data_IF_620611430293
#
_entry.id   IF_620611430293
#
_cell.length_a   1.000
_cell.length_b   1.000
_cell.length_c   1.000
_cell.angle_alpha   90.00
_cell.angle_beta   90.00
_cell.angle_gamma   90.00
#
_symmetry.space_group_name_H-M   'P 1'
#
loop_
_entity.id
_entity.type
_entity.pdbx_description
1 polymer ?
#
# COMPACT_ATOMS: atom_id res chain seq x y z
N UNK A 1 -46.97 -39.96 18.38
CA UNK A 1 -46.42 -41.17 17.29
C UNK A 1 -46.96 -41.78 16.23
N UNK A 2 -46.38 -41.78 15.14
CA UNK A 2 -44.64 -41.59 14.75
C UNK A 2 -44.54 -41.03 13.47
N UNK A 3 -43.56 -40.72 12.64
CA UNK A 3 -42.09 -40.66 13.13
C UNK A 3 -41.57 -39.89 12.18
N UNK A 4 -40.23 -38.93 12.72
CA UNK A 4 -39.48 -37.98 12.55
C UNK A 4 -38.36 -38.69 11.40
N UNK A 5 -38.28 -37.28 9.95
CA UNK A 5 -37.00 -36.88 9.89
C UNK A 5 -36.09 -36.04 9.65
N UNK A 6 -35.31 -35.57 10.80
CA UNK A 6 -34.67 -34.15 10.89
C UNK A 6 -33.27 -34.33 9.95
N UNK A 7 -33.25 -32.95 9.31
CA UNK A 7 -32.01 -33.05 8.40
C UNK A 7 -31.51 -31.49 9.57
N UNK A 8 -30.83 -32.21 10.42
CA UNK A 8 -29.47 -31.25 11.39
C UNK A 8 -28.76 -30.35 10.01
N UNK A 9 -28.91 -29.64 10.16
CA UNK A 9 -27.84 -28.26 9.07
C UNK A 9 -26.70 -28.23 10.41
N UNK A 10 -25.80 -28.40 11.08
CA UNK A 10 -24.62 -27.97 11.94
C UNK A 10 -24.52 -26.67 11.26
N UNK A 11 -24.72 -25.69 11.97
CA UNK A 11 -23.30 -24.27 11.79
C UNK A 11 -22.65 -24.30 11.85
N UNK A 12 -21.52 -24.64 11.09
CA UNK A 12 -20.31 -24.52 11.60
C UNK A 12 -19.56 -24.76 10.18
N UNK A 13 -18.90 -23.45 9.64
CA UNK A 13 -18.08 -23.82 8.54
C UNK A 13 -18.14 -22.38 7.71
N UNK A 14 -17.35 -21.45 8.86
CA UNK A 14 -17.28 -19.85 7.79
C UNK A 14 -15.82 -19.96 6.67
N UNK A 15 -16.22 -20.51 5.75
CA UNK A 15 -15.03 -20.10 4.21
C UNK A 15 -16.17 -20.06 3.32
N UNK A 16 -16.08 -18.81 2.67
CA UNK A 16 -16.06 -18.09 0.90
C UNK A 16 -17.60 -18.84 0.74
N UNK A 17 -18.86 -18.50 0.57
CA UNK A 17 -19.77 -18.49 -0.06
C UNK A 17 -19.39 -17.31 -1.54
N UNK A 18 -18.51 -17.75 -2.85
CA UNK A 18 -18.91 -17.60 -3.82
C UNK A 18 -20.30 -17.33 -4.46
N UNK A 19 -21.22 -16.58 -4.37
CA UNK A 19 -22.27 -16.39 -4.66
C UNK A 19 -21.98 -15.29 -5.91
N UNK A 20 -23.16 -15.55 -7.14
CA UNK A 20 -22.79 -14.39 -8.36
C UNK A 20 -23.72 -13.00 -8.22
N UNK A 21 -23.88 -12.76 -8.47
CA UNK A 21 -24.97 -11.33 -8.58
C UNK A 21 -24.82 -9.61 -8.91
N UNK A 22 -23.85 -9.14 -9.79
CA UNK A 22 -24.67 -8.00 -10.34
C UNK A 22 -24.21 -6.92 -9.78
N UNK A 23 -22.47 -6.55 -8.91
CA UNK A 23 -22.42 -5.00 -9.45
C UNK A 23 -20.55 -5.47 -9.35
N UNK A 24 -19.74 -5.37 -10.02
CA UNK A 24 -18.31 -5.02 -10.07
C UNK A 24 -18.06 -3.80 -9.19
N UNK A 25 -17.09 -3.86 -8.72
CA UNK A 25 -16.22 -2.72 -7.67
C UNK A 25 -15.98 -2.04 -9.12
N UNK A 26 -16.56 -0.56 -9.32
CA UNK A 26 -16.14 0.58 -9.68
C UNK A 26 -14.46 0.47 -10.54
N UNK A 27 -13.91 0.54 -11.56
CA UNK A 27 -12.70 0.30 -12.32
C UNK A 27 -12.51 1.25 -12.10
N UNK A 28 -11.33 1.79 -10.49
CA UNK A 28 -10.85 3.09 -10.36
C UNK A 28 -9.05 3.44 -10.90
N UNK A 29 -9.53 4.17 -11.23
CA UNK A 29 -7.98 4.92 -11.78
C UNK A 29 -7.02 5.63 -10.94
N UNK A 30 -6.12 5.38 -10.65
CA UNK A 30 -4.83 5.99 -9.68
C UNK A 30 -5.18 7.22 -9.54
N UNK A 31 -5.20 8.04 -10.74
CA UNK A 31 -5.33 9.80 -10.75
C UNK A 31 -7.11 10.41 -10.03
N UNK A 32 -7.73 9.70 -10.61
CA UNK A 32 -9.16 10.46 -10.15
C UNK A 32 -8.98 9.94 -8.33
N UNK A 33 -8.59 8.84 -7.68
CA UNK A 33 -8.56 8.39 -6.54
C UNK A 33 -7.22 9.38 -5.93
N UNK A 34 -6.57 9.40 -6.38
CA UNK A 34 -5.26 10.55 -5.52
C UNK A 34 -5.73 11.76 -5.53
N UNK A 35 -6.75 12.38 -6.89
CA UNK A 35 -7.04 13.74 -6.37
C UNK A 35 -8.30 13.75 -5.31
N UNK A 36 -9.27 13.67 -4.93
CA UNK A 36 -10.15 13.25 -4.43
C UNK A 36 -9.51 12.69 -3.08
N UNK A 37 -8.37 12.02 -2.60
CA UNK A 37 -8.23 12.03 -1.46
C UNK A 37 -6.43 13.15 -0.82
N UNK A 38 -6.21 14.05 -1.76
CA UNK A 38 -5.12 14.79 -1.40
C UNK A 38 -5.84 16.25 -1.80
N UNK A 39 -6.97 16.39 -2.49
CA UNK A 39 -7.39 17.50 -2.77
C UNK A 39 -6.39 18.20 -3.77
N UNK A 40 -5.44 17.90 -4.58
CA UNK A 40 -4.69 18.17 -6.28
C UNK A 40 -5.15 18.02 -7.31
N UNK A 41 -6.05 18.75 -7.96
CA UNK A 41 -6.44 19.33 -9.16
C UNK A 41 -6.31 19.05 -10.96
N UNK A 42 -5.16 18.14 -10.60
CA UNK A 42 -4.45 17.37 -11.73
C UNK A 42 -4.98 16.61 -12.50
N UNK A 43 -4.73 16.35 -13.62
CA UNK A 43 -5.81 15.45 -14.49
C UNK A 43 -4.83 15.08 -15.77
N UNK A 44 -5.30 14.27 -16.89
CA UNK A 44 -4.91 13.25 -17.56
C UNK A 44 -3.68 12.40 -16.57
N UNK A 45 -3.00 11.87 -17.26
CA UNK A 45 -1.94 10.67 -17.40
C UNK A 45 -1.24 10.83 -16.44
N UNK A 46 -0.59 9.87 -15.18
CA UNK A 46 -0.13 10.01 -14.22
C UNK A 46 1.27 10.33 -14.18
N UNK A 47 1.96 10.06 -15.44
CA UNK A 47 3.26 10.62 -15.77
C UNK A 47 3.55 12.04 -15.77
N UNK A 48 2.33 12.48 -16.07
CA UNK A 48 2.70 14.52 -16.85
C UNK A 48 2.19 14.84 -15.46
N UNK A 49 1.91 13.98 -14.42
CA UNK A 49 1.57 14.61 -13.01
C UNK A 49 2.74 15.93 -12.40
N UNK A 50 3.69 15.09 -12.69
CA UNK A 50 5.29 16.29 -12.45
C UNK A 50 5.32 17.64 -12.58
N UNK A 51 5.31 17.12 -14.25
CA UNK A 51 4.99 18.60 -15.12
C UNK A 51 4.36 19.66 -15.02
N UNK A 52 2.95 18.77 -14.88
CA UNK A 52 2.10 19.85 -14.63
C UNK A 52 1.73 20.21 -12.83
N UNK A 53 2.40 19.89 -11.75
CA UNK A 53 2.69 20.19 -11.14
C UNK A 53 3.29 21.68 -10.68
N UNK A 54 4.23 21.74 -11.66
CA UNK A 54 5.41 23.01 -11.82
C UNK A 54 4.31 24.18 -11.80
N UNK A 55 5.00 25.00 -10.92
CA UNK A 55 4.20 26.51 -10.97
C UNK A 55 2.93 26.10 -10.02
N UNK A 56 2.05 25.08 -9.97
CA UNK A 56 0.88 25.50 -9.31
C UNK A 56 0.58 24.61 -8.30
N UNK A 57 1.41 23.76 -7.91
CA UNK A 57 1.61 22.90 -6.95
C UNK A 57 2.83 22.64 -6.08
N UNK A 58 3.41 23.05 -4.90
CA UNK A 58 4.56 22.71 -4.69
C UNK A 58 5.38 21.72 -4.75
N UNK A 59 6.60 21.14 -5.15
CA UNK A 59 7.19 19.70 -5.55
C UNK A 59 8.37 19.98 -4.78
N UNK A 60 8.62 18.45 -4.13
CA UNK A 60 10.31 18.04 -3.77
C UNK A 60 10.46 16.60 -3.99
N UNK A 61 11.19 16.44 -3.41
CA UNK A 61 11.80 14.91 -2.77
C UNK A 61 11.74 14.23 -1.74
N UNK A 62 10.86 14.87 -0.52
CA UNK A 62 10.82 13.83 0.43
C UNK A 62 9.33 13.56 0.69
N UNK A 63 9.01 12.44 0.87
CA UNK A 63 7.39 12.19 1.36
C UNK A 63 7.02 13.08 2.59
N UNK A 64 5.36 13.53 2.04
CA UNK A 64 4.63 14.10 3.11
C UNK A 64 3.63 13.26 2.95
N UNK A 65 2.93 13.14 4.13
CA UNK A 65 1.30 12.80 4.84
C UNK A 65 0.59 13.63 3.81
N UNK A 66 0.00 13.27 2.96
CA UNK A 66 -1.01 14.12 1.86
C UNK A 66 -0.22 14.13 1.05
N UNK A 67 0.70 14.44 0.42
CA UNK A 67 1.34 14.68 -0.72
C UNK A 67 1.27 13.16 -1.92
N UNK A 68 0.96 13.31 -3.22
CA UNK A 68 0.84 12.69 -4.16
C UNK A 68 2.53 11.97 -4.63
N UNK A 69 2.67 10.77 -4.38
CA UNK A 69 4.07 10.53 -4.99
C UNK A 69 3.66 10.43 -6.78
N UNK A 70 4.61 10.48 -7.62
CA UNK A 70 4.29 10.59 -8.78
C UNK A 70 5.45 9.61 -9.06
N UNK A 71 5.27 8.43 -9.69
CA UNK A 71 5.90 7.03 -10.46
C UNK A 71 6.31 8.12 -11.86
N UNK A 72 7.57 7.62 -12.77
CA UNK A 72 7.61 7.17 -14.24
C UNK A 72 6.87 6.27 -14.95
N UNK A 73 7.00 6.55 -16.08
CA UNK A 73 6.96 5.33 -16.50
C UNK A 73 8.13 3.89 -16.89
N UNK A 74 7.43 2.70 -16.35
CA UNK A 74 8.64 1.75 -16.12
C UNK A 74 8.04 0.20 -16.47
N UNK A 75 9.16 -0.39 -16.89
CA UNK A 75 8.36 -1.49 -17.57
C UNK A 75 7.13 -1.57 -18.12
N UNK A 76 6.19 -2.44 -17.48
CA UNK A 76 4.77 -2.74 -18.32
C UNK A 76 3.88 -1.36 -18.18
N UNK A 77 4.08 -0.81 -17.21
CA UNK A 77 3.39 0.39 -17.42
C UNK A 77 3.88 1.63 -18.03
N UNK A 78 3.32 2.35 -18.89
CA UNK A 78 2.80 3.73 -19.89
C UNK A 78 2.40 4.41 -19.63
N UNK A 79 1.63 4.97 -18.31
CA UNK A 79 1.02 5.92 -17.75
C UNK A 79 1.80 6.16 -16.76
N UNK A 80 2.82 5.76 -16.27
CA UNK A 80 3.40 5.78 -14.86
C UNK A 80 2.22 5.61 -13.79
N UNK A 81 2.43 6.16 -12.21
CA UNK A 81 1.51 5.85 -11.27
C UNK A 81 1.08 7.13 -10.28
N UNK A 82 0.31 7.15 -9.67
CA UNK A 82 0.10 8.13 -8.78
C UNK A 82 -0.51 8.00 -7.69
N UNK A 83 0.26 8.08 -6.27
CA UNK A 83 -0.39 7.50 -4.91
C UNK A 83 -0.28 8.06 -3.83
N UNK A 84 -1.17 8.29 -3.24
CA UNK A 84 -1.24 9.42 -1.86
C UNK A 84 -0.53 8.70 -0.88
N UNK A 85 0.67 9.79 -0.07
CA UNK A 85 0.75 9.12 0.91
C UNK A 85 -0.07 8.88 2.12
N UNK A 86 -0.30 8.00 2.96
CA UNK A 86 -0.78 7.89 3.94
C UNK A 86 -0.46 8.14 5.15
N UNK A 87 0.95 7.58 5.22
CA UNK A 87 1.76 7.44 6.70
C UNK A 87 3.10 7.66 6.20
N UNK A 88 3.40 8.57 7.28
CA UNK A 88 5.67 8.22 7.20
C UNK A 88 5.98 7.13 8.06
N UNK A 89 6.46 6.35 8.07
CA UNK A 89 7.34 5.08 9.38
C UNK A 89 8.68 5.41 9.54
N UNK A 90 9.20 5.65 8.44
CA UNK A 90 10.79 6.20 8.89
C UNK A 90 11.41 6.67 7.62
N UNK A 91 12.85 7.45 7.54
CA UNK A 91 13.77 7.75 6.45
C UNK A 91 13.26 7.18 4.86
N UNK A 92 13.09 5.64 5.13
CA UNK A 92 13.20 5.04 4.17
C UNK A 92 11.70 4.00 3.78
N UNK A 93 10.35 4.25 4.80
CA UNK A 93 9.21 3.30 4.32
C UNK A 93 8.33 4.37 4.71
N UNK A 94 7.38 4.24 3.71
CA UNK A 94 6.00 5.03 3.84
C UNK A 94 5.21 3.91 3.31
N UNK A 95 3.85 4.51 3.86
CA UNK A 95 2.56 3.83 3.85
C UNK A 95 1.71 4.58 2.42
N UNK A 96 1.25 4.28 1.26
CA UNK A 96 0.75 4.85 0.71
C UNK A 96 -1.23 4.11 0.47
N UNK A 97 -1.87 5.17 -0.43
CA UNK A 97 -3.26 4.73 -0.52
C UNK A 97 -3.09 4.91 -2.30
N UNK A 98 -4.34 4.30 -3.05
CA UNK A 98 -3.80 4.18 -4.61
C UNK A 98 -4.85 3.20 -4.78
N UNK A 99 -5.27 3.52 -6.67
CA UNK A 99 -5.75 2.38 -7.13
C UNK A 99 -5.63 1.37 -8.42
N UNK A 100 -5.61 0.16 -9.06
CA UNK A 100 -5.31 0.33 -10.22
C UNK A 100 -3.76 -0.43 -10.37
N UNK A 101 -3.12 -0.32 -9.03
CA UNK A 101 -1.71 -0.76 -9.07
C UNK A 101 -1.35 -2.69 -8.97
N UNK A 102 -2.15 -3.01 -8.12
CA UNK A 102 -2.08 -5.01 -8.55
C UNK A 102 -3.34 -5.47 -8.96
N UNK A 103 -2.75 -6.78 -9.23
CA UNK A 103 -4.36 -7.32 -9.83
C UNK A 103 -5.05 -8.42 -8.56
N UNK A 104 -5.79 -8.10 -8.09
CA UNK A 104 -6.64 -8.29 -7.11
C UNK A 104 -8.08 -9.68 -7.20
N UNK A 105 -7.55 -10.74 -7.15
CA UNK A 105 -8.45 -12.09 -7.69
C UNK A 105 -8.73 -11.61 -9.20
N UNK A 106 -6.99 -11.42 -9.73
CA UNK A 106 -6.99 -11.82 -11.06
C UNK A 106 -7.76 -10.40 -12.02
N UNK A 107 -7.85 -9.34 -10.99
CA UNK A 107 -8.35 -8.35 -11.98
C UNK A 107 -7.54 -6.75 -11.28
N UNK A 108 -7.61 -5.74 -11.92
CA UNK A 108 -6.97 -4.52 -11.37
C UNK A 108 -8.13 -3.72 -11.11
N UNK A 109 -8.03 -2.19 -10.79
CA UNK A 109 -9.06 -1.10 -10.48
C UNK A 109 -9.44 -1.12 -9.11
N UNK A 110 -9.03 -2.17 -8.18
CA UNK A 110 -8.87 -1.51 -6.60
C UNK A 110 -8.50 -0.70 -6.09
N UNK A 111 -9.12 -0.32 -5.11
CA UNK A 111 -8.40 0.58 -3.85
C UNK A 111 -7.88 -0.42 -2.97
N UNK A 112 -6.12 0.00 -2.93
CA UNK A 112 -4.93 -0.59 -1.77
C UNK A 112 -5.17 0.56 -0.90
N UNK A 113 -5.28 0.11 0.36
CA UNK A 113 -4.92 0.76 1.71
C UNK A 113 -3.46 0.57 2.26
N UNK A 114 -3.06 1.53 2.58
CA UNK A 114 -1.82 1.55 3.30
C UNK A 114 -0.61 0.07 3.09
N UNK A 115 -0.96 0.66 1.57
CA UNK A 115 0.56 -0.19 1.08
C UNK A 115 1.72 0.37 0.99
N UNK A 116 2.99 -0.95 1.85
CA UNK A 116 4.22 -0.68 1.74
C UNK A 116 4.40 0.04 0.81
N UNK A 117 6.01 1.20 1.09
CA UNK A 117 6.44 1.63 0.14
C UNK A 117 7.54 1.29 0.68
N UNK A 118 8.87 1.14 0.42
CA UNK A 118 10.48 1.43 0.44
C UNK A 118 10.90 1.97 -0.56
N UNK A 119 12.03 3.20 -0.12
CA UNK A 119 12.87 3.63 -1.11
C UNK A 119 14.44 2.33 -1.03
N UNK A 120 14.46 2.06 -2.45
CA UNK A 120 15.66 1.32 -2.54
C UNK A 120 16.68 1.95 -3.36
N UNK A 121 16.91 3.81 -3.41
CA UNK A 121 18.01 4.49 -4.14
C UNK A 121 19.31 4.27 -3.33
N UNK A 122 19.95 4.14 -4.02
CA UNK A 122 21.16 4.46 -3.56
C UNK A 122 21.93 5.00 -2.49
N UNK A 123 21.38 6.49 -2.83
CA UNK A 123 21.95 7.78 -2.20
C UNK A 123 20.41 7.72 -1.04
N UNK A 124 19.45 7.11 -0.57
CA UNK A 124 18.75 7.70 0.50
C UNK A 124 17.53 8.81 0.17
N UNK A 125 17.53 8.92 -1.56
CA UNK A 125 16.52 10.47 -1.71
C UNK A 125 15.24 10.24 -2.62
N UNK A 126 15.00 8.74 -2.37
CA UNK A 126 13.41 8.27 -2.66
C UNK A 126 13.65 8.78 -4.41
N UNK A 127 14.67 8.07 -5.09
CA UNK A 127 15.15 8.41 -6.43
C UNK A 127 14.09 6.74 -7.32
N UNK A 128 14.34 6.09 -6.20
CA UNK A 128 13.25 4.60 -6.92
C UNK A 128 12.96 3.83 -5.53
N UNK A 129 12.23 3.27 -5.55
CA UNK A 129 10.83 2.43 -4.59
C UNK A 129 10.81 1.14 -4.89
N UNK A 130 10.85 0.34 -3.85
CA UNK A 130 10.04 -0.98 -4.22
C UNK A 130 8.65 -0.59 -4.00
N UNK A 131 7.35 -1.43 -4.29
CA UNK A 131 6.02 -1.54 -3.62
C UNK A 131 5.66 -2.83 -3.32
N UNK A 132 4.70 -2.92 -2.54
CA UNK A 132 3.95 -4.28 -1.79
C UNK A 132 3.33 -4.49 -3.56
N UNK A 133 3.20 -5.80 -3.44
CA UNK A 133 2.57 -6.11 -4.62
C UNK A 133 1.55 -7.53 -4.26
N UNK A 134 0.65 -7.44 -4.02
CA UNK A 134 -0.66 -8.24 -3.84
C UNK A 134 -0.70 -9.81 -4.22
N UNK A 135 -0.02 -10.04 -5.97
CA UNK A 135 -0.11 -11.16 -5.81
C UNK A 135 0.85 -12.10 -5.33
N UNK A 136 1.82 -11.19 -4.89
CA UNK A 136 3.13 -12.17 -4.58
C UNK A 136 3.31 -12.08 -2.86
N UNK A 137 2.72 -11.22 -2.20
CA UNK A 137 2.06 -10.71 -1.08
C UNK A 137 3.71 -10.43 0.05
N UNK A 138 4.28 -9.62 -1.18
CA UNK A 138 5.62 -8.96 -1.05
C UNK A 138 5.87 -7.94 -1.65
N UNK A 139 6.95 -7.23 -1.30
CA UNK A 139 7.85 -5.76 -1.75
C UNK A 139 7.76 -6.71 -3.43
N UNK A 140 7.36 -5.91 -4.34
CA UNK A 140 7.54 -6.77 -5.65
C UNK A 140 8.81 -6.01 -5.55
N UNK A 141 9.38 -6.77 -7.18
CA UNK A 141 10.94 -7.39 -6.95
C UNK A 141 11.52 -5.27 -7.79
N UNK A 142 10.52 -5.09 -8.85
CA UNK A 142 10.72 -3.90 -9.61
C UNK A 142 11.31 -2.78 -8.70
N UNK A 143 12.09 -1.79 -9.55
CA UNK A 143 12.66 -0.84 -8.39
C UNK A 143 11.81 0.40 -9.45
N UNK A 144 10.97 1.14 -8.81
CA UNK A 144 10.22 1.54 -9.49
C UNK A 144 10.94 3.28 -9.79
N UNK A 145 10.82 3.85 -11.10
CA UNK A 145 12.30 5.43 -10.64
C UNK A 145 10.86 6.48 -10.04
N UNK A 146 11.16 7.23 -9.48
CA UNK A 146 10.42 8.11 -8.67
C UNK A 146 10.69 9.62 -9.53
N UNK A 147 9.57 10.50 -9.82
CA UNK A 147 9.70 11.84 -10.15
C UNK A 147 9.87 12.91 -9.11
N UNK A 148 9.29 12.58 -8.30
CA UNK A 148 9.37 13.12 -6.72
C UNK A 148 7.41 12.97 -6.31
N UNK A 149 7.28 14.00 -4.85
CA UNK A 149 6.37 14.39 -4.39
C UNK A 149 5.92 15.90 -4.25
N UNK A 150 4.30 15.71 -4.84
CA UNK A 150 3.64 16.89 -5.38
C UNK A 150 3.02 17.00 -4.21
N UNK A 151 2.97 18.32 -3.49
CA UNK A 151 2.64 18.60 -2.50
C UNK A 151 1.53 19.23 -2.34
N UNK A 152 0.02 18.95 -1.32
CA UNK A 152 -0.94 20.33 -1.78
C UNK A 152 -0.89 21.75 -0.83
N UNK A 153 -0.57 22.75 -2.23
CA UNK A 153 0.04 24.13 -1.60
C UNK A 153 0.48 24.31 -2.75
N UNK A 154 0.33 25.90 -2.57
CA UNK A 154 0.95 26.37 -3.42
C UNK A 154 2.85 26.54 -3.50
N UNK A 155 3.60 26.80 -5.05
CA UNK A 155 4.87 26.53 -4.51
C UNK A 155 5.18 27.88 -4.27
N UNK A 156 6.54 27.76 -3.68
CA UNK A 156 7.34 28.65 -3.21
C UNK A 156 8.16 29.98 -4.27
N UNK A 157 8.50 31.31 -4.73
CA UNK A 157 8.03 32.06 -5.32
C UNK A 157 9.60 31.53 -6.29
N UNK A 158 10.23 30.88 -5.12
CA UNK A 158 11.70 30.09 -5.64
C UNK A 158 11.85 28.59 -5.72
N UNK A 159 11.03 28.22 -5.98
CA UNK A 159 11.19 26.43 -5.49
C UNK A 159 12.58 26.17 -6.17
N UNK A 160 13.35 25.78 -5.27
CA UNK A 160 14.91 25.22 -5.52
C UNK A 160 14.73 23.04 -5.29
N UNK A 161 14.11 22.86 -6.50
CA UNK A 161 14.58 21.30 -6.49
C UNK A 161 15.81 20.54 -6.54
N UNK A 162 15.97 20.50 -5.31
CA UNK A 162 17.59 19.74 -4.74
C UNK A 162 16.94 18.31 -4.44
N UNK A 163 17.89 17.13 -5.34
CA UNK A 163 17.21 16.11 -4.84
C UNK A 163 18.36 15.48 -3.60
N UNK A 164 18.27 15.11 -2.09
CA UNK A 164 19.14 14.93 -1.41
C UNK A 164 18.72 13.81 -0.80
N UNK A 165 19.61 13.31 0.19
CA UNK A 165 19.62 12.07 1.13
C UNK A 165 18.41 12.73 2.20
N UNK A 166 17.30 11.72 2.72
CA UNK A 166 17.01 12.30 3.87
C UNK A 166 17.65 11.85 5.28
N UNK A 167 17.45 12.84 5.89
CA UNK A 167 17.76 12.72 7.25
C UNK A 167 17.32 11.83 8.17
N UNK A 168 17.63 11.16 8.83
CA UNK A 168 17.44 10.14 9.49
C UNK A 168 15.86 10.85 10.60
N UNK A 169 14.82 10.09 10.59
CA UNK A 169 13.51 10.34 10.75
C UNK A 169 13.43 10.04 12.43
N UNK A 170 13.64 11.20 12.93
CA UNK A 170 13.58 11.43 14.75
C UNK A 170 12.99 10.69 15.44
N UNK A 171 11.36 10.54 15.02
CA UNK A 171 10.69 9.72 15.56
C UNK A 171 10.30 8.19 15.36
N UNK A 172 11.27 7.50 14.19
CA UNK A 172 11.23 6.41 14.19
C UNK A 172 11.82 5.30 15.30
N UNK A 173 10.76 4.53 15.13
CA UNK A 173 10.54 3.25 16.28
C UNK A 173 12.56 2.86 15.76
N UNK A 174 13.50 2.60 16.94
CA UNK A 174 14.55 2.37 16.42
C UNK A 174 14.82 0.64 15.73
N UNK A 175 15.01 1.25 14.36
CA UNK A 175 15.04 -0.28 13.42
C UNK A 175 16.18 -0.89 14.78
N UNK A 176 15.80 -2.14 15.08
CA UNK A 176 16.44 -3.55 15.82
C UNK A 176 17.63 -3.61 15.09
N UNK A 177 18.79 -3.76 15.57
CA UNK A 177 20.03 -3.82 14.60
C UNK A 177 19.79 -4.86 13.58
N UNK A 178 20.26 -4.80 12.17
CA UNK A 178 19.92 -6.16 11.21
C UNK A 178 21.27 -7.20 12.38
N UNK A 179 19.99 -8.14 12.31
CA UNK A 179 20.89 -9.61 13.07
C UNK A 179 21.31 -10.01 11.90
N UNK A 180 22.63 -10.55 12.76
CA UNK A 180 23.29 -11.40 11.91
C UNK A 180 23.07 -12.54 10.87
N UNK A 181 23.50 -12.86 9.73
CA UNK A 181 22.98 -13.99 8.87
C UNK A 181 22.78 -15.22 9.59
N UNK A 182 21.56 -15.44 9.98
CA UNK A 182 21.19 -16.93 11.21
C UNK A 182 22.06 -17.86 10.19
N UNK A 183 23.42 -18.46 10.72
CA UNK A 183 23.23 -19.83 9.75
C UNK A 183 22.58 -20.80 9.33
N UNK A 184 22.46 -21.64 8.67
CA UNK A 184 21.80 -22.31 8.36
C UNK A 184 21.06 -23.44 9.47
N UNK A 185 20.02 -23.64 10.05
CA UNK A 185 19.76 -24.54 10.95
C UNK A 185 18.79 -25.65 10.62
N UNK A 186 19.05 -27.27 10.43
CA UNK A 186 18.28 -28.01 10.02
C UNK A 186 16.87 -28.24 10.38
N UNK A 187 15.97 -28.86 9.74
CA UNK A 187 14.90 -29.58 10.04
C UNK A 187 14.32 -29.63 11.17
N UNK A 188 13.19 -29.53 11.39
CA UNK A 188 12.24 -29.75 13.02
C UNK A 188 11.11 -30.07 12.73
N UNK A 189 10.04 -31.08 12.79
CA UNK A 189 9.10 -31.53 12.94
C UNK A 189 8.34 -30.37 13.18
N UNK A 190 6.42 -31.05 12.28
CA UNK A 190 5.42 -30.10 12.96
C UNK A 190 5.76 -29.60 14.34
N UNK A 191 4.86 -28.85 15.20
CA UNK A 191 4.28 -28.76 16.36
C UNK A 191 2.83 -28.57 15.78
N UNK A 192 2.11 -28.55 16.93
CA UNK A 192 0.47 -28.73 16.83
C UNK A 192 -0.27 -26.54 17.07
N UNK A 193 -0.70 -26.44 16.58
CA UNK A 193 -1.97 -24.92 16.80
C UNK A 193 -1.81 -24.87 18.03
N UNK A 194 -1.40 -23.87 18.78
CA UNK A 194 -1.69 -23.09 19.98
C UNK A 194 -2.90 -22.27 20.16
N UNK A 195 -3.61 -21.83 21.06
CA UNK A 195 -4.84 -21.21 20.90
C UNK A 195 -4.62 -19.57 20.45
N UNK A 196 -5.75 -18.77 19.97
CA UNK A 196 -5.96 -17.76 19.01
C UNK A 196 -6.51 -17.03 20.61
N UNK A 197 -5.07 -15.34 20.75
CA UNK A 197 -5.89 -14.87 21.86
C UNK A 197 -7.16 -13.89 21.56
N UNK A 198 -8.16 -14.09 20.29
CA UNK A 198 -8.67 -13.65 20.14
C UNK A 198 -10.39 -14.06 19.88
N UNK A 199 -10.06 -15.38 20.53
CA UNK A 199 -11.73 -16.12 20.68
C UNK A 199 -12.29 -15.61 22.21
N UNK A 200 -11.68 -15.27 23.24
CA UNK A 200 -11.91 -14.88 24.53
C UNK A 200 -13.34 -13.76 24.71
N UNK A 201 -13.41 -12.52 23.84
CA UNK A 201 -14.16 -11.51 23.89
C UNK A 201 -15.74 -12.29 23.68
N UNK A 202 -15.93 -13.49 23.05
CA UNK A 202 -17.86 -13.20 22.76
C UNK A 202 -18.58 -14.13 23.37
N UNK A 203 -17.92 -14.80 24.47
CA UNK A 203 -17.96 -16.18 25.69
C UNK A 203 -18.68 -15.67 26.82
N UNK A 204 -19.24 -13.80 26.59
CA UNK A 204 -19.61 -13.28 28.63
C UNK A 204 -21.03 -12.99 27.85
N UNK A 205 -21.68 -13.47 26.81
CA UNK A 205 -23.15 -12.27 26.83
C UNK A 205 -24.42 -13.78 26.78
N UNK A 206 -24.37 -14.80 26.80
CA UNK A 206 -25.48 -15.38 26.91
C UNK A 206 -24.98 -17.00 27.59
N UNK A 207 -25.17 -17.04 29.59
CA UNK A 207 -25.38 -18.61 29.82
C UNK A 207 -26.87 -19.09 28.36
N UNK A 208 -25.97 -20.31 28.26
CA UNK A 208 -26.95 -21.69 28.98
C UNK A 208 -25.96 -23.02 28.54
#
# INVERSE_FOLDING_TARGET
MPVNARIEINTDDSAVTGGGGANLPPYLQCVPYARQLTGIQIRGDAWTWWNQAAGRYSRGFAPKVGAVMALKPHGNSRLGHVAAVSKIIDSRTILIRHSNWSPIGGRRGQIEDNVKVVDVSEAGDWSAVRIWYAPIQALGGSHWPVSGFIYPGKPAKAEKLTRQPLLPWPDAPKAGKPGKPAKAEKAAKPTKPGKDPIADLIKKKTGW
#
